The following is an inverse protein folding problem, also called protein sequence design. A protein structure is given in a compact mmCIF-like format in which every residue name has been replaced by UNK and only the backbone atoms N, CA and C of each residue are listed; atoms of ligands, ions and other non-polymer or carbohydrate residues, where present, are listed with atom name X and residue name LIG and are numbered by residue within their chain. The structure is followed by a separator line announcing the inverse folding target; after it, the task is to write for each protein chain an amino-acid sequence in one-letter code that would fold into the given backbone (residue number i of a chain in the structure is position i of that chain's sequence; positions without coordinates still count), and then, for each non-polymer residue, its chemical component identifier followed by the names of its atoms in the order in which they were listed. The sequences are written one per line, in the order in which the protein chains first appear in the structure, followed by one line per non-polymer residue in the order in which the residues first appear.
data_IF_332207767562
#
_entry.id   IF_332207767562
#
_cell.length_a   1.000
_cell.length_b   1.000
_cell.length_c   1.000
_cell.angle_alpha   90.00
_cell.angle_beta   90.00
_cell.angle_gamma   90.00
#
_symmetry.space_group_name_H-M   'P 1'
#
loop_
_entity.id
_entity.type
_entity.pdbx_description
1 polymer ?
#
# COMPACT_ATOMS: atom_id res chain seq x y z
N UNK A 1 -14.65 -6.23 -11.86
CA UNK A 1 -14.27 -6.64 -10.88
C UNK A 1 -13.77 -5.55 -9.92
N UNK A 2 -14.31 -5.51 -8.38
CA UNK A 2 -13.76 -4.09 -7.74
C UNK A 2 -12.38 -4.74 -7.04
N UNK A 3 -11.85 -3.58 -6.84
CA UNK A 3 -10.68 -3.99 -6.46
C UNK A 3 -10.59 -3.53 -5.07
N UNK A 4 -10.00 -4.57 -4.05
CA UNK A 4 -10.26 -4.87 -2.80
C UNK A 4 -8.91 -4.64 -1.83
N UNK A 5 -9.30 -3.88 -0.76
CA UNK A 5 -8.12 -3.45 0.39
C UNK A 5 -7.26 -4.42 0.26
N UNK A 6 -7.41 -5.70 0.08
CA UNK A 6 -6.28 -7.11 0.78
C UNK A 6 -4.99 -6.86 -0.87
N UNK A 7 -6.45 -6.74 -2.20
CA UNK A 7 -5.49 -6.60 -3.70
C UNK A 7 -4.33 -5.66 -3.19
N UNK A 8 -5.18 -4.31 -2.52
CA UNK A 8 -3.93 -2.81 -2.53
C UNK A 8 -2.43 -3.47 -1.54
N UNK A 9 -2.88 -4.33 -0.39
CA UNK A 9 -1.84 -4.35 0.56
C UNK A 9 -0.78 -5.35 -0.12
N UNK A 10 -1.55 -6.36 -1.08
CA UNK A 10 -0.65 -7.17 -1.70
C UNK A 10 0.36 -6.27 -2.78
N UNK A 11 -0.28 -5.75 -3.67
CA UNK A 11 0.87 -5.31 -4.53
C UNK A 11 1.85 -4.06 -3.45
N UNK A 12 1.40 -3.75 -2.71
CA UNK A 12 1.77 -2.27 -2.24
C UNK A 12 3.40 -3.29 -1.54
N UNK A 13 2.99 -4.55 -0.80
CA UNK A 13 3.73 -5.36 -0.37
C UNK A 13 5.11 -5.73 -1.12
N UNK A 14 4.91 -6.13 -2.23
CA UNK A 14 5.20 -6.46 -3.93
C UNK A 14 6.40 -5.72 -3.84
N UNK A 15 6.09 -4.33 -4.17
CA UNK A 15 6.59 -3.25 -4.42
C UNK A 15 7.37 -2.88 -3.51
N UNK A 16 6.97 -3.06 -1.85
CA UNK A 16 8.13 -2.72 -1.48
C UNK A 16 8.83 -3.95 -1.20
N UNK A 17 8.89 -4.93 -1.07
CA UNK A 17 9.59 -5.89 -0.80
C UNK A 17 10.80 -6.11 -1.93
N UNK A 18 10.43 -5.48 -3.63
CA UNK A 18 11.28 -5.09 -4.33
C UNK A 18 12.65 -4.28 -4.28
N UNK A 19 12.23 -3.13 -3.05
CA UNK A 19 13.45 -2.35 -2.61
C UNK A 19 12.62 -0.82 -3.50
N UNK A 20 11.15 -1.25 -3.75
CA UNK A 20 10.67 0.11 -4.49
C UNK A 20 10.00 0.84 -3.57
N UNK A 21 9.37 2.18 -3.90
CA UNK A 21 8.10 2.76 -3.59
C UNK A 21 7.14 2.69 -3.62
N UNK A 22 6.29 2.16 -2.36
CA UNK A 22 4.74 1.50 -2.72
C UNK A 22 4.27 2.99 -3.37
N UNK A 23 4.11 3.54 -4.05
CA UNK A 23 3.51 4.91 -4.63
C UNK A 23 2.04 4.21 -4.75
N UNK A 24 0.99 5.58 -4.75
CA UNK A 24 -0.19 5.14 -5.04
C UNK A 24 -0.33 5.16 -6.70
N UNK A 25 0.95 5.77 -7.48
CA UNK A 25 0.80 5.06 -9.14
C UNK A 25 1.51 3.73 -8.96
N UNK A 26 2.20 3.56 -8.21
CA UNK A 26 2.95 2.13 -8.41
C UNK A 26 2.12 1.06 -8.14
N UNK A 27 1.01 1.01 -7.21
CA UNK A 27 0.37 0.29 -6.60
C UNK A 27 -0.94 -0.41 -8.12
N UNK A 28 -1.03 1.37 -8.42
CA UNK A 28 -2.18 1.38 -9.03
C UNK A 28 -1.96 0.51 -10.11
N UNK A 29 -0.20 1.03 -11.00
CA UNK A 29 0.01 0.31 -12.19
C UNK A 29 0.16 -1.52 -11.96
N UNK A 30 0.29 -2.09 -10.61
CA UNK A 30 0.57 -3.06 -10.54
C UNK A 30 -0.87 -3.99 -10.57
N UNK A 31 -2.09 -3.30 -9.71
CA UNK A 31 -3.34 -3.76 -9.81
C UNK A 31 -3.51 -3.65 -11.21
N UNK A 32 -3.09 -2.86 -12.46
CA UNK A 32 -3.68 -2.84 -13.30
C UNK A 32 -5.13 -1.64 -13.69
N UNK A 33 -5.16 -0.86 -12.83
CA UNK A 33 -6.26 0.11 -13.00
C UNK A 33 -6.91 0.42 -11.62
N UNK A 34 -7.93 0.47 -11.55
CA UNK A 34 -8.96 1.08 -10.51
C UNK A 34 -9.11 1.84 -10.25
N UNK A 35 -9.80 2.04 -9.18
CA UNK A 35 -10.49 3.52 -8.67
C UNK A 35 -9.72 4.16 -7.86
N UNK A 36 -9.08 5.31 -8.00
CA UNK A 36 -8.46 6.15 -7.66
C UNK A 36 -8.50 5.78 -6.06
N UNK A 37 -9.98 6.33 -5.69
CA UNK A 37 -10.08 6.80 -4.32
C UNK A 37 -10.14 5.33 -3.89
N UNK A 38 -10.43 4.56 -4.17
CA UNK A 38 -10.34 3.14 -3.34
C UNK A 38 -8.89 2.53 -3.05
N UNK A 39 -7.93 2.94 -3.98
CA UNK A 39 -6.42 2.68 -4.30
C UNK A 39 -5.81 3.47 -2.71
N UNK A 40 -6.52 4.63 -3.02
CA UNK A 40 -5.55 5.73 -2.19
C UNK A 40 -6.38 5.59 -0.43
N UNK A 41 -6.93 5.13 -0.26
CA UNK A 41 -7.58 5.19 1.15
C UNK A 41 -6.83 3.55 1.28
N UNK A 42 -6.62 2.74 0.60
CA UNK A 42 -6.14 1.30 1.02
C UNK A 42 -4.37 1.60 1.42
N UNK A 43 -4.12 2.65 0.36
CA UNK A 43 -2.62 3.05 0.87
C UNK A 43 -2.30 3.66 2.07
N UNK A 44 -3.10 4.84 2.22
CA UNK A 44 -3.23 5.03 3.64
C UNK A 44 -2.71 4.51 4.66
N UNK A 45 -3.78 3.44 4.93
CA UNK A 45 -3.98 1.96 5.68
C UNK A 45 -3.07 1.13 5.82
N UNK A 46 -2.24 1.14 4.42
CA UNK A 46 -1.17 0.21 4.56
C UNK A 46 0.23 1.15 5.05
N UNK A 47 -0.01 1.84 4.51
CA UNK A 47 1.21 2.88 5.29
C UNK A 47 1.05 3.15 6.73
N UNK A 48 0.23 3.31 6.94
CA UNK A 48 -0.04 3.38 8.68
C UNK A 48 0.45 2.09 9.29
N UNK A 49 0.00 0.89 8.74
CA UNK A 49 0.35 -0.22 9.75
C UNK A 49 1.82 -0.86 9.41
N UNK A 50 2.07 -0.07 8.12
CA UNK A 50 3.89 -0.65 7.35
C UNK A 50 4.73 0.39 8.94
N UNK A 51 3.91 1.92 9.15
CA UNK A 51 4.51 2.68 9.97
C UNK A 51 4.67 2.17 11.36
N UNK A 52 4.01 1.62 11.64
CA UNK A 52 3.48 1.16 13.11
C UNK A 52 4.03 -0.19 13.18
N UNK A 53 4.62 -1.37 12.30
CA UNK A 53 5.51 -2.46 12.22
C UNK A 53 6.74 -1.74 12.68
N UNK A 54 7.42 -0.71 11.43
CA UNK A 54 8.76 -0.41 11.04
C UNK A 54 8.91 0.76 12.25
N UNK A 55 8.49 1.03 13.07
CA UNK A 55 8.78 1.75 14.04
C UNK A 55 8.42 1.80 15.48
N UNK A 56 8.46 0.59 15.65
CA UNK A 56 8.12 0.35 17.06
C UNK A 56 7.76 0.91 18.06
N UNK A 57 8.63 1.47 18.68
CA UNK A 57 8.85 2.21 19.51
C UNK A 57 9.42 3.13 19.47
N UNK A 58 8.81 3.59 19.34
CA UNK A 58 9.35 5.17 19.47
C UNK A 58 9.75 5.25 20.68
N UNK A 59 9.67 5.45 20.76
CA UNK A 59 9.83 6.08 22.95
C UNK A 59 10.06 7.23 22.39
N UNK A 60 9.49 7.67 23.22
CA UNK A 60 9.24 8.95 23.73
C UNK A 60 10.26 9.10 24.25
#
# INVERSE_FOLDING_TARGET
MAITRDQIFAAADEIDAAGQNATLAAVRKALGGGSFTTISEGMTEWKARKAAKETPLREP
#
